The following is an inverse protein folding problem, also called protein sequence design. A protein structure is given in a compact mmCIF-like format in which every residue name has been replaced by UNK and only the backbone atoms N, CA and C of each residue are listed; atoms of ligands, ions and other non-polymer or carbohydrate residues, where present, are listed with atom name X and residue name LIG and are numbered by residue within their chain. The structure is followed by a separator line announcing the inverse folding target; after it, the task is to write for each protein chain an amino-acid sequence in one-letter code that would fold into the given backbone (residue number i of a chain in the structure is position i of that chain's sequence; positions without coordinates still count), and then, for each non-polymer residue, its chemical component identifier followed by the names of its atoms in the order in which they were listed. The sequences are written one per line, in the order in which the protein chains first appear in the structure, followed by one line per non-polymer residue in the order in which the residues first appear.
data_IF_984295213290
#
_entry.id   IF_984295213290
#
_cell.length_a   1.000
_cell.length_b   1.000
_cell.length_c   1.000
_cell.angle_alpha   90.00
_cell.angle_beta   90.00
_cell.angle_gamma   90.00
#
_symmetry.space_group_name_H-M   'P 1'
#
loop_
_entity.id
_entity.type
_entity.pdbx_description
1 polymer ?
#
# COMPACT_ATOMS: atom_id res chain seq x y z
N UNK A 1 -37.76 -38.46 -73.00
CA UNK A 1 -36.80 -37.60 -72.23
C UNK A 1 -36.50 -38.23 -71.16
N UNK A 2 -35.28 -38.68 -71.47
CA UNK A 2 -34.41 -39.13 -70.40
C UNK A 2 -33.45 -38.69 -69.93
N UNK A 3 -34.03 -38.05 -68.33
CA UNK A 3 -32.82 -37.28 -67.39
C UNK A 3 -31.75 -38.57 -66.71
N UNK A 4 -30.67 -38.16 -67.26
CA UNK A 4 -29.53 -39.21 -66.94
C UNK A 4 -29.23 -38.03 -65.38
N UNK A 5 -29.14 -39.18 -64.27
CA UNK A 5 -28.22 -38.55 -63.37
C UNK A 5 -27.19 -38.86 -63.32
N UNK A 6 -26.36 -37.39 -63.11
CA UNK A 6 -24.62 -37.77 -62.86
C UNK A 6 -24.72 -38.00 -61.18
N UNK A 7 -24.30 -38.95 -60.88
CA UNK A 7 -23.43 -39.55 -59.58
C UNK A 7 -22.13 -38.78 -59.13
N UNK A 8 -21.97 -37.07 -58.41
CA UNK A 8 -21.50 -36.59 -58.02
C UNK A 8 -20.63 -37.58 -56.93
N UNK A 9 -18.99 -38.23 -57.27
CA UNK A 9 -18.19 -39.10 -56.65
C UNK A 9 -17.69 -37.86 -55.43
N UNK A 10 -17.95 -37.84 -54.27
CA UNK A 10 -17.39 -36.94 -52.81
C UNK A 10 -16.13 -37.69 -52.60
N UNK A 11 -14.99 -37.21 -53.03
CA UNK A 11 -13.66 -37.76 -52.74
C UNK A 11 -13.63 -37.36 -51.38
N UNK A 12 -13.35 -38.14 -50.61
CA UNK A 12 -13.19 -37.54 -49.08
C UNK A 12 -11.80 -37.20 -49.00
N UNK A 13 -11.36 -36.09 -48.74
CA UNK A 13 -10.52 -35.85 -48.28
C UNK A 13 -10.37 -36.07 -46.81
N UNK A 14 -9.14 -36.63 -46.28
CA UNK A 14 -9.15 -37.33 -45.32
C UNK A 14 -8.30 -35.58 -44.50
N UNK A 15 -9.14 -35.05 -43.63
CA UNK A 15 -7.97 -34.04 -42.61
C UNK A 15 -7.10 -34.34 -41.71
N UNK A 16 -5.80 -34.36 -41.95
CA UNK A 16 -4.70 -34.96 -41.27
C UNK A 16 -5.46 -34.04 -39.46
N UNK A 17 -5.16 -35.86 -38.92
CA UNK A 17 -5.55 -35.64 -37.59
C UNK A 17 -4.92 -34.87 -37.05
N UNK A 18 -5.31 -33.54 -36.08
CA UNK A 18 -4.51 -32.85 -35.33
C UNK A 18 -4.32 -33.82 -34.20
N UNK A 19 -3.40 -34.12 -33.84
CA UNK A 19 -3.35 -34.89 -32.50
C UNK A 19 -3.02 -34.47 -31.49
N UNK A 20 -4.36 -35.62 -30.58
CA UNK A 20 -4.80 -34.91 -29.25
C UNK A 20 -3.85 -34.41 -28.60
N UNK A 21 -2.70 -35.13 -28.33
CA UNK A 21 -1.61 -34.53 -27.68
C UNK A 21 -0.81 -33.14 -27.66
N UNK A 22 -1.25 -33.26 -29.22
CA UNK A 22 -0.66 -31.34 -29.34
C UNK A 22 -1.75 -30.57 -28.58
N UNK A 23 -2.69 -30.81 -28.52
CA UNK A 23 -4.07 -29.91 -28.26
C UNK A 23 -3.52 -29.68 -26.43
N UNK A 24 -3.16 -30.62 -25.81
CA UNK A 24 -3.11 -30.88 -24.07
C UNK A 24 -2.38 -30.26 -23.96
N UNK A 25 -0.91 -29.74 -24.77
CA UNK A 25 0.69 -28.86 -24.72
C UNK A 25 0.34 -27.73 -24.92
N UNK A 26 -0.80 -27.14 -25.50
CA UNK A 26 -1.23 -26.12 -25.72
C UNK A 26 -1.76 -25.44 -25.16
N UNK A 27 -3.03 -26.29 -24.06
CA UNK A 27 -3.58 -26.03 -22.92
C UNK A 27 -3.01 -25.77 -21.80
N UNK A 28 -1.80 -26.69 -21.09
CA UNK A 28 -1.05 -26.86 -20.30
C UNK A 28 -0.72 -25.37 -20.16
N UNK A 29 -0.28 -24.58 -21.10
CA UNK A 29 0.89 -23.50 -21.29
C UNK A 29 0.15 -22.07 -21.25
N UNK A 30 -0.90 -22.26 -21.77
CA UNK A 30 -2.09 -21.33 -21.98
C UNK A 30 -2.30 -21.01 -20.64
N UNK A 31 -2.63 -21.96 -19.43
CA UNK A 31 -3.26 -22.39 -18.24
C UNK A 31 -2.44 -21.21 -17.26
N UNK A 32 -0.84 -21.97 -17.68
CA UNK A 32 0.47 -21.59 -16.63
C UNK A 32 0.91 -19.96 -16.95
N UNK A 33 0.61 -19.41 -18.32
CA UNK A 33 0.90 -18.04 -18.38
C UNK A 33 -0.22 -17.49 -17.67
N UNK A 34 -1.40 -17.77 -17.87
CA UNK A 34 -2.79 -17.33 -17.21
C UNK A 34 -2.61 -17.17 -15.80
N UNK A 35 -1.97 -18.10 -15.25
CA UNK A 35 -1.99 -18.06 -13.91
C UNK A 35 -0.89 -17.06 -13.53
N UNK A 36 0.56 -17.03 -13.96
CA UNK A 36 1.14 -16.21 -13.73
C UNK A 36 0.85 -14.69 -14.32
N UNK A 37 0.19 -14.15 -15.04
CA UNK A 37 -0.15 -13.04 -15.02
C UNK A 37 -1.68 -12.50 -14.18
N UNK A 38 -2.09 -13.79 -13.65
CA UNK A 38 -3.16 -13.13 -12.36
C UNK A 38 -2.58 -12.94 -11.56
N UNK A 39 -1.28 -13.77 -11.03
CA UNK A 39 -0.42 -13.29 -9.62
C UNK A 39 0.38 -12.13 -9.78
N UNK A 40 0.79 -11.62 -11.31
CA UNK A 40 1.51 -10.33 -11.32
C UNK A 40 0.50 -8.90 -11.24
N UNK A 41 -0.99 -9.30 -11.25
CA UNK A 41 -2.42 -8.22 -11.46
C UNK A 41 -2.15 -8.21 -10.08
N UNK A 42 -2.60 -8.20 -8.99
CA UNK A 42 -1.94 -7.70 -8.12
C UNK A 42 -1.20 -7.08 -6.95
N UNK A 43 -1.72 -6.05 -7.05
CA UNK A 43 -0.66 -4.85 -6.51
C UNK A 43 -0.27 -5.20 -5.10
N UNK A 44 0.74 -5.36 -4.55
CA UNK A 44 0.87 -5.79 -3.02
C UNK A 44 1.45 -4.71 -3.09
N UNK A 45 1.34 -4.28 -1.54
CA UNK A 45 1.13 -2.42 -1.00
C UNK A 45 2.68 -2.90 -0.08
N UNK A 46 3.42 -2.04 -0.79
CA UNK A 46 4.78 -1.85 -0.61
C UNK A 46 4.88 -1.28 0.53
N UNK A 47 4.57 -2.03 2.17
CA UNK A 47 4.84 -1.46 3.49
C UNK A 47 6.34 -1.68 4.06
N UNK A 48 7.30 -2.30 3.45
CA UNK A 48 8.26 -2.60 4.20
C UNK A 48 8.79 -1.76 4.89
N UNK A 49 8.94 -0.42 4.69
CA UNK A 49 9.43 0.33 4.96
C UNK A 49 8.86 1.67 6.21
N UNK A 50 7.33 1.10 6.19
CA UNK A 50 6.28 2.26 6.77
C UNK A 50 6.57 1.74 8.29
N UNK A 51 6.56 3.02 9.02
CA UNK A 51 6.00 2.88 10.69
C UNK A 51 4.77 1.91 11.06
N UNK A 52 5.34 0.96 11.81
CA UNK A 52 4.50 0.04 11.95
C UNK A 52 3.75 0.37 12.81
N UNK A 53 3.78 1.77 14.20
CA UNK A 53 2.93 2.16 14.77
C UNK A 53 3.43 3.87 14.94
N UNK A 54 1.50 5.15 14.85
CA UNK A 54 1.84 6.03 15.64
C UNK A 54 1.05 6.20 16.77
N UNK A 55 1.14 6.67 17.52
CA UNK A 55 0.16 7.03 18.75
C UNK A 55 0.57 8.51 18.90
N UNK A 56 -0.26 9.21 19.08
CA UNK A 56 -0.95 10.82 19.44
C UNK A 56 -1.74 10.87 21.26
N UNK A 57 -0.49 11.99 22.13
CA UNK A 57 -1.04 12.07 23.03
C UNK A 57 -1.00 13.67 23.37
N UNK A 58 -1.85 14.51 23.46
CA UNK A 58 -1.68 15.51 23.64
C UNK A 58 -1.63 15.93 25.47
N UNK A 59 -0.23 16.59 25.69
CA UNK A 59 -0.14 17.41 26.89
C UNK A 59 -0.62 19.02 27.02
N UNK A 60 -1.80 18.94 27.95
CA UNK A 60 -2.60 19.92 28.09
C UNK A 60 -1.78 21.12 28.58
N UNK A 61 -1.42 21.25 30.10
CA UNK A 61 -0.41 22.15 30.36
C UNK A 61 0.90 22.71 29.26
N UNK A 62 1.55 21.67 28.79
CA UNK A 62 2.57 22.32 27.75
C UNK A 62 1.98 22.64 26.51
N UNK A 63 0.49 22.60 26.29
CA UNK A 63 0.17 22.65 24.94
C UNK A 63 0.55 22.06 23.48
N UNK A 64 1.16 20.70 23.70
CA UNK A 64 2.24 20.24 23.12
C UNK A 64 1.85 18.92 22.98
N UNK A 65 1.72 18.02 21.49
CA UNK A 65 1.48 16.94 20.91
C UNK A 65 2.61 16.16 21.37
N UNK A 66 2.20 15.17 21.81
CA UNK A 66 3.49 14.11 21.45
C UNK A 66 2.84 12.88 20.63
N UNK A 67 4.32 12.55 19.75
CA UNK A 67 4.08 11.45 18.42
C UNK A 67 4.90 10.66 18.49
N UNK A 68 4.51 9.06 19.71
CA UNK A 68 5.51 8.29 19.41
C UNK A 68 5.32 7.71 18.60
N UNK A 69 6.58 7.33 17.64
CA UNK A 69 6.55 6.50 16.23
C UNK A 69 7.46 5.44 16.89
N UNK A 70 6.77 4.23 16.34
CA UNK A 70 7.33 2.88 15.96
C UNK A 70 7.80 2.75 14.37
N UNK A 71 9.35 2.87 14.29
CA UNK A 71 9.76 2.69 12.99
C UNK A 71 11.33 2.23 13.22
N UNK A 72 11.15 0.58 13.02
CA UNK A 72 12.51 -0.06 13.13
C UNK A 72 13.41 0.05 11.82
N UNK A 73 14.69 0.49 12.15
CA UNK A 73 15.67 0.62 11.33
C UNK A 73 17.33 0.44 12.53
N UNK A 74 17.98 -0.55 11.44
CA UNK A 74 19.15 -0.75 11.94
C UNK A 74 20.13 0.19 11.53
N UNK A 75 20.17 1.09 10.91
CA UNK A 75 20.79 2.28 9.82
C UNK A 75 20.27 3.25 10.41
N UNK A 76 19.80 3.96 11.81
CA UNK A 76 19.27 5.24 11.85
C UNK A 76 20.08 6.51 10.62
N UNK A 77 20.47 6.33 10.53
CA UNK A 77 21.32 7.84 9.49
C UNK A 77 21.32 7.89 7.98
N UNK A 78 20.52 6.20 7.15
CA UNK A 78 20.35 5.97 6.10
C UNK A 78 18.65 5.57 5.93
N UNK A 79 18.08 4.97 7.35
CA UNK A 79 16.95 4.33 7.15
C UNK A 79 15.91 5.30 8.36
N UNK A 80 15.10 5.84 7.85
CA UNK A 80 14.58 6.95 9.20
C UNK A 80 13.51 7.53 8.76
N UNK A 81 12.55 8.37 9.56
CA UNK A 81 11.76 8.85 9.11
C UNK A 81 12.12 10.59 8.91
N UNK A 82 11.66 10.65 7.81
CA UNK A 82 12.18 11.86 7.05
C UNK A 82 11.40 12.90 7.26
N UNK A 83 9.85 12.73 7.75
CA UNK A 83 9.06 13.93 7.45
C UNK A 83 8.04 13.43 8.50
N UNK A 84 7.59 14.70 9.18
CA UNK A 84 6.20 14.43 10.10
C UNK A 84 4.96 15.61 9.78
N UNK A 85 3.86 15.08 9.01
CA UNK A 85 3.45 16.34 8.87
C UNK A 85 2.02 16.11 10.03
N UNK A 86 1.77 17.09 10.49
CA UNK A 86 0.97 17.83 11.34
C UNK A 86 -0.46 18.53 10.85
N UNK A 87 -1.45 18.20 10.39
CA UNK A 87 -2.89 19.10 10.09
C UNK A 87 -3.94 19.16 11.22
N UNK A 88 -3.93 20.60 11.67
CA UNK A 88 -4.93 20.23 12.45
C UNK A 88 -6.69 21.45 11.92
N UNK A 89 -7.44 20.10 11.73
CA UNK A 89 -9.20 20.46 11.26
C UNK A 89 -8.46 20.31 9.95
N UNK A 90 -8.37 21.98 9.07
CA UNK A 90 -8.53 21.72 7.71
C UNK A 90 -7.55 23.06 7.24
N UNK A 91 -6.40 23.26 8.58
CA UNK A 91 -5.85 24.40 8.05
C UNK A 91 -4.42 23.96 7.05
N UNK A 92 -3.86 24.60 7.00
CA UNK A 92 -2.27 23.70 6.45
C UNK A 92 -1.59 23.24 7.06
N UNK A 93 -0.89 22.30 5.96
CA UNK A 93 -0.31 21.06 7.21
C UNK A 93 1.16 22.26 7.67
N UNK A 94 1.50 21.47 8.90
CA UNK A 94 2.86 22.20 9.48
C UNK A 94 3.96 20.57 9.17
N UNK A 95 5.14 20.86 8.78
CA UNK A 95 5.67 20.05 8.08
C UNK A 95 6.90 20.24 8.84
N UNK A 96 7.41 18.91 9.80
CA UNK A 96 8.67 18.79 9.91
C UNK A 96 9.59 18.00 9.45
N UNK A 97 10.79 18.10 8.76
CA UNK A 97 11.59 17.48 8.54
C UNK A 97 13.09 17.02 8.89
N UNK A 98 13.24 15.83 9.14
CA UNK A 98 14.54 15.17 9.79
C UNK A 98 15.55 14.32 9.08
N UNK A 99 16.61 14.17 8.84
CA UNK A 99 17.71 13.58 8.67
C UNK A 99 18.23 12.33 9.02
N UNK A 100 17.69 11.80 10.23
CA UNK A 100 18.01 11.14 11.17
C UNK A 100 16.83 10.55 11.93
N UNK A 101 16.83 9.46 12.64
CA UNK A 101 15.92 8.97 13.45
C UNK A 101 16.42 8.91 14.79
N UNK A 102 16.05 9.38 16.44
CA UNK A 102 17.53 9.49 17.58
C UNK A 102 17.73 7.27 17.94
N UNK A 103 16.24 6.71 17.62
CA UNK A 103 16.43 5.43 17.95
C UNK A 103 16.25 4.78 17.20
N UNK A 104 16.77 3.25 17.19
CA UNK A 104 16.42 1.95 16.08
C UNK A 104 15.11 1.41 16.18
N UNK A 105 14.14 1.76 17.19
CA UNK A 105 13.03 0.95 17.24
C UNK A 105 11.93 2.23 17.31
N UNK A 106 12.14 3.07 18.24
CA UNK A 106 10.73 3.93 18.53
C UNK A 106 11.70 5.18 19.38
N UNK A 107 10.72 6.18 19.32
CA UNK A 107 10.83 7.26 19.70
C UNK A 107 9.80 8.58 19.67
N UNK A 108 9.84 9.38 20.34
CA UNK A 108 8.75 10.28 20.79
C UNK A 108 9.28 11.97 19.77
N UNK A 109 8.46 12.45 18.78
CA UNK A 109 8.65 13.75 19.16
C UNK A 109 7.63 14.63 19.49
N UNK A 110 7.57 16.02 19.70
CA UNK A 110 6.92 16.99 20.70
C UNK A 110 7.29 17.72 19.72
N UNK A 111 5.67 18.64 19.71
CA UNK A 111 5.55 19.78 18.90
C UNK A 111 4.45 20.72 19.76
N UNK A 112 4.70 21.85 19.73
CA UNK A 112 4.29 23.21 19.95
C UNK A 112 2.66 23.01 19.45
N UNK A 113 1.10 23.04 19.86
CA UNK A 113 0.25 22.78 19.42
C UNK A 113 -0.92 23.10 19.87
N UNK A 114 -1.06 24.36 19.96
CA UNK A 114 -2.16 24.77 20.81
C UNK A 114 -3.61 24.15 20.50
N UNK A 115 -4.60 24.12 21.61
CA UNK A 115 -5.55 23.03 20.54
C UNK A 115 -6.97 23.20 21.21
N UNK A 116 -8.37 23.68 20.61
CA UNK A 116 -9.58 23.61 21.47
C UNK A 116 -10.04 22.70 21.63
N UNK A 117 -10.95 22.22 22.39
CA UNK A 117 -11.95 20.85 23.12
C UNK A 117 -12.67 20.95 21.27
N UNK A 118 -12.53 19.60 20.41
CA UNK A 118 -13.39 18.93 19.42
C UNK A 118 -12.43 19.61 17.99
N UNK A 119 -11.10 19.79 18.47
CA UNK A 119 -9.87 19.89 17.85
C UNK A 119 -9.71 18.81 17.19
N UNK A 120 -9.54 18.49 15.85
CA UNK A 120 -8.86 17.37 15.10
C UNK A 120 -7.86 17.38 14.66
N UNK A 121 -7.08 16.58 14.98
CA UNK A 121 -5.96 16.59 14.62
C UNK A 121 -5.01 15.23 13.62
N UNK A 122 -5.00 15.32 12.33
CA UNK A 122 -4.39 14.21 11.78
C UNK A 122 -2.56 14.56 11.58
N UNK A 123 -2.09 13.39 11.77
CA UNK A 123 -0.32 13.24 11.30
C UNK A 123 -0.26 11.79 10.54
N UNK A 124 0.81 12.14 9.75
CA UNK A 124 1.11 11.96 8.85
C UNK A 124 2.71 11.55 9.17
N UNK A 125 3.24 10.11 8.99
CA UNK A 125 4.81 9.87 9.57
C UNK A 125 5.43 9.19 8.24
N UNK A 126 6.06 10.31 7.11
CA UNK A 126 6.88 9.54 6.33
C UNK A 126 8.22 9.01 6.25
N UNK A 127 8.81 7.59 6.08
CA UNK A 127 9.97 6.88 5.68
C UNK A 127 10.63 7.73 4.65
N UNK A 128 12.38 8.35 5.10
CA UNK A 128 12.74 8.28 3.71
C UNK A 128 13.03 7.34 2.71
N UNK A 129 12.80 6.18 3.14
CA UNK A 129 13.11 5.23 1.57
C UNK A 129 11.89 5.00 1.08
N UNK A 130 10.79 4.42 1.62
CA UNK A 130 9.09 4.58 1.04
C UNK A 130 8.35 3.84 2.03
N UNK A 131 7.01 4.64 2.46
CA UNK A 131 6.08 4.37 2.93
C UNK A 131 5.90 5.27 4.39
N UNK A 132 4.75 5.46 4.27
CA UNK A 132 3.97 6.19 5.84
C UNK A 132 3.20 5.63 6.23
N UNK A 133 3.01 6.04 7.51
CA UNK A 133 1.54 5.98 8.49
C UNK A 133 0.84 7.23 8.86
N UNK A 134 -0.24 7.33 8.94
CA UNK A 134 -1.10 8.42 9.78
C UNK A 134 -1.87 7.69 10.98
N UNK A 135 -1.90 8.71 11.62
CA UNK A 135 -2.79 8.33 13.03
C UNK A 135 -3.46 9.40 13.22
N UNK A 136 -4.42 9.59 13.95
CA UNK A 136 -5.75 11.12 13.84
C UNK A 136 -6.40 10.59 15.43
N UNK A 137 -6.62 12.01 15.96
CA UNK A 137 -7.12 12.25 17.01
C UNK A 137 -8.40 13.39 17.20
N UNK A 138 -9.41 13.33 18.16
CA UNK A 138 -10.23 14.40 18.42
C UNK A 138 -9.96 15.03 20.33
N UNK A 139 -9.48 16.44 20.41
CA UNK A 139 -9.42 16.87 21.67
C UNK A 139 -10.55 16.93 22.20
N UNK A 140 -10.57 16.15 23.08
CA UNK A 140 -11.79 16.37 24.00
C UNK A 140 -11.92 16.85 24.87
N UNK A 141 -10.57 18.24 25.20
CA UNK A 141 -10.40 19.06 26.52
C UNK A 141 -9.44 18.59 27.48
N UNK A 142 -8.99 19.13 28.15
CA UNK A 142 -8.99 18.95 29.55
C UNK A 142 -9.47 17.82 30.27
N UNK A 143 -8.90 16.48 30.95
CA UNK A 143 -9.45 15.71 31.53
C UNK A 143 -9.69 16.94 32.85
N UNK A 144 -11.16 17.16 33.64
CA UNK A 144 -10.96 17.41 34.89
C UNK A 144 -11.01 16.36 36.17
N UNK A 145 -10.16 16.20 36.50
CA UNK A 145 -10.01 15.33 37.91
C UNK A 145 -10.89 16.03 38.96
#
# INVERSE_FOLDING_TARGET
MKITFRKYFIKNRKIPGMSRDGLRKFSAGLILSALLALLLAFPVPASANSPSDVQLTYLDKEQTLQVKITHKSFVPNSHYIAKVEIQKNSEKPLVYEYKSQSDKEAFTYAYKLPLNKGDRVDVNVICNLFGSRSSSMIYAGPKTR
#
